data_IF_231237529704
#
_entry.id   IF_231237529704
#
_cell.length_a   1.000
_cell.length_b   1.000
_cell.length_c   1.000
_cell.angle_alpha   90.00
_cell.angle_beta   90.00
_cell.angle_gamma   90.00
#
_symmetry.space_group_name_H-M   'P 1'
#
loop_
_entity.id
_entity.type
_entity.pdbx_description
1 polymer ?
#
# COMPACT_ATOMS: atom_id res chain seq x y z
N UNK A 1 -10.50 -15.96 1.28
CA UNK A 1 -10.71 -14.85 0.53
C UNK A 1 -11.33 -14.24 1.53
N UNK A 2 -11.05 -12.92 1.91
CA UNK A 2 -11.71 -12.12 3.01
C UNK A 2 -12.47 -11.35 2.73
N UNK A 3 -13.76 -12.00 3.31
CA UNK A 3 -15.03 -11.34 2.72
C UNK A 3 -15.16 -9.77 2.82
N UNK A 4 -14.34 -9.31 3.22
CA UNK A 4 -14.32 -7.57 4.10
C UNK A 4 -14.25 -7.05 2.79
N UNK A 5 -13.93 -7.37 1.65
CA UNK A 5 -14.00 -6.52 0.32
C UNK A 5 -15.65 -6.16 -0.12
N UNK A 6 -16.59 -7.27 -0.16
CA UNK A 6 -17.76 -7.29 -0.67
C UNK A 6 -18.82 -6.57 0.20
N UNK A 7 -18.06 -7.37 1.09
CA UNK A 7 -19.48 -6.20 2.59
C UNK A 7 -19.42 -4.92 2.88
N UNK A 8 -17.72 -4.21 2.39
CA UNK A 8 -17.95 -2.78 2.59
C UNK A 8 -17.87 -2.24 1.31
N UNK A 9 -18.27 -2.57 0.08
CA UNK A 9 -17.83 -1.96 -1.08
C UNK A 9 -19.03 -0.46 -1.40
N UNK A 10 -20.10 -0.66 -0.85
CA UNK A 10 -20.84 0.67 -0.53
C UNK A 10 -20.20 1.39 0.67
N UNK A 11 -19.77 1.17 1.73
CA UNK A 11 -19.52 1.90 2.55
C UNK A 11 -18.57 3.19 2.26
N UNK A 12 -18.60 4.35 2.87
CA UNK A 12 -17.61 5.19 3.52
C UNK A 12 -16.05 4.88 3.71
N UNK A 13 -15.16 5.42 3.22
CA UNK A 13 -13.66 5.38 3.83
C UNK A 13 -13.83 5.33 5.52
N UNK A 14 -14.43 5.98 6.18
CA UNK A 14 -14.22 6.24 7.58
C UNK A 14 -15.55 5.05 8.37
N UNK A 15 -16.67 4.43 7.58
CA UNK A 15 -17.16 3.28 7.45
C UNK A 15 -16.59 2.52 7.42
N UNK A 16 -15.89 2.14 6.81
CA UNK A 16 -14.59 0.72 6.08
C UNK A 16 -13.80 0.92 7.22
N UNK A 17 -12.94 1.63 8.08
CA UNK A 17 -12.17 1.68 8.91
C UNK A 17 -13.02 1.32 10.27
N UNK A 18 -14.49 1.80 10.88
CA UNK A 18 -15.09 1.07 11.48
C UNK A 18 -15.32 -0.31 11.19
N UNK A 19 -15.48 -0.96 10.34
CA UNK A 19 -15.88 -2.48 10.50
C UNK A 19 -14.34 -2.96 10.48
N UNK A 20 -13.36 -2.50 10.10
CA UNK A 20 -11.74 -2.87 9.98
C UNK A 20 -10.97 -2.88 11.68
N UNK A 21 -11.99 -2.14 12.17
CA UNK A 21 -11.30 -1.74 13.99
C UNK A 21 -12.10 -3.39 14.71
N UNK A 22 -13.08 -3.56 13.99
CA UNK A 22 -14.34 -4.85 14.85
C UNK A 22 -13.60 -6.41 14.43
N UNK A 23 -13.58 -6.05 13.18
CA UNK A 23 -12.85 -7.39 12.04
C UNK A 23 -12.08 -8.27 12.89
N UNK A 24 -12.65 -9.20 13.68
CA UNK A 24 -11.68 -10.55 14.47
C UNK A 24 -11.15 -11.61 13.44
N UNK A 25 -11.43 -11.27 12.66
CA UNK A 25 -10.77 -12.17 11.51
C UNK A 25 -9.23 -11.77 10.70
N UNK A 26 -9.26 -10.73 10.56
CA UNK A 26 -8.56 -9.68 10.08
C UNK A 26 -7.58 -9.75 11.44
N UNK A 27 -7.88 -9.19 12.48
CA UNK A 27 -7.30 -9.01 13.18
C UNK A 27 -6.16 -10.35 13.87
N UNK A 28 -6.57 -11.66 13.60
CA UNK A 28 -6.35 -12.26 13.92
C UNK A 28 -5.20 -13.13 12.84
N UNK A 29 -5.85 -12.14 11.75
CA UNK A 29 -4.37 -12.96 10.67
C UNK A 29 -3.06 -12.25 10.57
N UNK A 30 -3.78 -10.64 10.83
CA UNK A 30 -2.36 -9.94 11.45
C UNK A 30 -1.81 -10.48 12.18
N UNK A 31 -2.24 -10.81 13.29
CA UNK A 31 -1.27 -11.07 14.81
C UNK A 31 -0.65 -12.36 14.30
N UNK A 32 -1.11 -13.59 13.46
CA UNK A 32 -0.79 -14.45 13.28
C UNK A 32 1.19 -14.40 12.00
N UNK A 33 0.67 -13.05 11.09
CA UNK A 33 1.96 -13.06 10.28
C UNK A 33 2.94 -12.27 11.09
N UNK A 34 2.39 -11.12 12.08
CA UNK A 34 3.50 -10.12 12.78
C UNK A 34 4.13 -10.81 13.18
N UNK A 35 3.95 -12.20 13.64
CA UNK A 35 5.27 -12.79 14.11
C UNK A 35 6.12 -14.14 13.37
N UNK A 36 5.79 -13.54 12.16
CA UNK A 36 7.20 -13.82 11.03
C UNK A 36 7.67 -13.55 10.58
N UNK A 37 8.70 -13.54 10.03
CA UNK A 37 9.94 -12.76 9.36
C UNK A 37 11.20 -12.99 10.48
N UNK A 38 12.06 -12.01 9.86
CA UNK A 38 13.71 -12.69 10.75
C UNK A 38 14.29 -11.63 12.05
N UNK A 39 12.88 -10.68 12.67
CA UNK A 39 13.08 -9.88 13.74
C UNK A 39 12.52 -10.22 14.87
N UNK A 40 12.86 -10.05 15.60
CA UNK A 40 11.61 -10.06 16.99
C UNK A 40 10.74 -9.38 16.59
N UNK A 41 9.35 -9.24 17.55
CA UNK A 41 8.27 -8.32 17.58
C UNK A 41 8.39 -7.33 18.49
N UNK A 42 8.00 -6.73 18.44
CA UNK A 42 8.47 -5.67 19.38
C UNK A 42 7.42 -5.30 20.10
N UNK A 43 7.76 -5.02 21.83
CA UNK A 43 6.49 -5.19 23.09
C UNK A 43 5.37 -4.09 21.85
N UNK A 44 4.24 -4.47 22.46
CA UNK A 44 2.73 -3.87 21.91
C UNK A 44 3.10 -2.04 22.27
N UNK A 45 3.34 -1.58 23.24
CA UNK A 45 3.57 -0.13 23.22
C UNK A 45 4.89 0.36 23.31
N UNK A 46 5.54 -0.60 22.01
CA UNK A 46 6.86 0.08 21.70
C UNK A 46 6.18 1.37 20.33
N UNK A 47 7.24 2.49 20.74
CA UNK A 47 6.63 3.61 19.59
C UNK A 47 7.04 3.39 18.25
N UNK A 48 6.07 3.42 16.93
CA UNK A 48 6.56 3.09 15.80
C UNK A 48 6.20 4.13 14.93
N UNK A 49 7.20 4.38 14.76
CA UNK A 49 7.78 5.84 13.74
C UNK A 49 7.92 5.40 11.99
N UNK A 50 7.86 3.88 11.68
CA UNK A 50 7.57 3.30 10.29
C UNK A 50 6.08 3.26 10.01
N UNK A 51 5.69 3.77 8.69
CA UNK A 51 4.82 3.86 8.07
C UNK A 51 4.31 3.26 6.54
N UNK A 52 2.89 2.39 6.54
CA UNK A 52 2.84 1.76 5.23
C UNK A 52 1.81 2.14 4.14
N UNK A 53 2.28 2.68 2.92
CA UNK A 53 1.49 2.97 1.73
C UNK A 53 1.12 2.21 0.71
N UNK A 54 0.12 2.26 0.31
CA UNK A 54 0.38 1.49 -1.04
C UNK A 54 -0.20 2.36 -2.36
N UNK A 55 0.69 2.07 -3.28
CA UNK A 55 0.65 2.66 -5.02
C UNK A 55 -0.34 2.03 -5.82
N UNK A 56 -0.97 2.29 -6.37
CA UNK A 56 -2.09 1.22 -7.14
C UNK A 56 -1.76 2.52 -8.83
N UNK A 57 -2.33 1.09 -9.70
CA UNK A 57 -2.97 1.42 -10.87
C UNK A 57 -4.39 1.86 -11.03
N UNK A 58 -4.92 2.41 -11.02
CA UNK A 58 -6.21 2.71 -11.31
C UNK A 58 -6.60 3.97 -12.25
N UNK A 59 -7.70 3.23 -13.30
CA UNK A 59 -8.14 3.80 -14.45
C UNK A 59 -7.03 5.04 -15.46
N UNK A 60 -5.97 4.10 -15.47
CA UNK A 60 -4.69 4.97 -16.11
C UNK A 60 -3.70 5.74 -15.22
N UNK A 61 -4.06 6.20 -14.38
CA UNK A 61 -3.42 6.58 -12.87
C UNK A 61 -2.84 6.33 -12.03
N UNK A 62 -1.49 6.55 -11.45
CA UNK A 62 -1.13 6.20 -10.28
C UNK A 62 -1.57 6.69 -8.72
N UNK A 63 -2.17 6.16 -8.23
CA UNK A 63 -2.51 6.52 -6.83
C UNK A 63 -1.97 5.88 -6.06
N UNK A 64 -2.01 6.76 -4.84
CA UNK A 64 -1.18 6.76 -3.70
C UNK A 64 -2.69 6.48 -2.79
N UNK A 65 -2.76 5.63 -1.80
CA UNK A 65 -3.59 4.94 -0.77
C UNK A 65 -2.47 4.87 0.40
N UNK A 66 -2.94 5.96 1.23
CA UNK A 66 -2.78 6.24 3.08
C UNK A 66 -4.11 6.51 3.66
N UNK A 67 -4.11 5.79 4.66
CA UNK A 67 -5.25 5.49 5.44
C UNK A 67 -5.25 6.61 6.73
N UNK A 68 -4.56 7.73 6.43
CA UNK A 68 -3.74 8.38 7.53
C UNK A 68 -4.49 10.13 6.63
N UNK A 69 -4.70 9.91 5.30
CA UNK A 69 -4.84 10.83 4.89
C UNK A 69 -6.59 11.03 4.54
N UNK A 70 -7.31 11.73 4.41
CA UNK A 70 -8.21 12.07 3.98
C UNK A 70 -9.05 11.76 2.76
N UNK A 71 -8.08 11.83 1.47
CA UNK A 71 -8.42 11.21 0.35
C UNK A 71 -7.28 10.54 -0.33
N UNK A 72 -7.30 9.36 -1.46
CA UNK A 72 -6.19 9.28 -2.36
C UNK A 72 -5.73 10.33 -2.64
N UNK A 73 -4.22 9.85 -3.30
CA UNK A 73 -3.54 11.08 -3.92
C UNK A 73 -2.86 10.37 -5.20
N UNK A 74 -3.79 11.33 -6.35
CA UNK A 74 -3.19 11.19 -7.58
C UNK A 74 -1.88 11.61 -7.98
N UNK A 75 -1.25 10.65 -8.38
CA UNK A 75 0.43 11.05 -9.54
C UNK A 75 0.22 11.00 -10.68
N UNK A 76 -0.83 11.70 -10.96
CA UNK A 76 -1.00 11.37 -12.73
C UNK A 76 -0.93 10.42 -13.23
N UNK A 77 -1.30 10.44 -14.42
CA UNK A 77 -1.44 9.64 -16.11
C UNK A 77 -0.16 8.44 -15.87
N UNK A 78 -0.07 7.28 -15.94
CA UNK A 78 0.71 6.53 -16.68
C UNK A 78 1.01 6.58 -18.36
N UNK A 79 1.54 7.24 -18.68
CA UNK A 79 1.92 6.79 -19.93
C UNK A 79 1.84 6.10 -20.60
N UNK A 80 0.98 5.87 -21.38
CA UNK A 80 1.11 4.75 -22.64
C UNK A 80 0.55 3.64 -21.88
N UNK A 81 0.07 3.92 -20.35
CA UNK A 81 -0.77 2.88 -19.63
C UNK A 81 -2.11 2.84 -19.44
N UNK A 82 -2.92 2.37 -20.85
CA UNK A 82 -4.44 2.67 -20.94
C UNK A 82 -4.61 1.40 -19.77
N UNK A 83 -4.47 0.06 -19.49
CA UNK A 83 -4.65 -1.37 -19.06
C UNK A 83 -3.47 -0.98 -17.80
N UNK A 84 -3.86 -2.16 -17.07
CA UNK A 84 -2.71 -2.38 -15.95
C UNK A 84 -1.60 -3.38 -16.35
N UNK A 85 -1.65 -3.98 -17.68
CA UNK A 85 -1.04 -4.72 -18.42
C UNK A 85 0.04 -4.20 -18.92
N UNK A 86 -0.66 -3.09 -19.73
CA UNK A 86 -0.09 -2.30 -20.35
C UNK A 86 1.34 -1.44 -19.59
N UNK A 87 0.83 -0.70 -18.33
CA UNK A 87 1.82 -0.41 -17.60
C UNK A 87 2.75 -0.88 -16.95
N UNK A 88 2.11 -2.51 -16.57
CA UNK A 88 3.54 -3.42 -16.07
C UNK A 88 4.23 -4.19 -16.86
N UNK A 89 3.75 -4.11 -18.12
CA UNK A 89 4.52 -4.90 -19.01
C UNK A 89 6.05 -3.97 -19.72
N UNK A 90 5.59 -2.65 -19.61
CA UNK A 90 6.83 -1.74 -19.93
C UNK A 90 7.30 -1.25 -18.06
N UNK A 91 7.15 -1.70 -17.28
CA UNK A 91 7.08 -1.11 -15.78
C UNK A 91 7.25 0.31 -15.44
N UNK A 92 6.08 0.67 -16.02
CA UNK A 92 6.01 2.22 -16.14
C UNK A 92 5.47 2.14 -14.83
N UNK A 93 4.71 1.45 -14.51
CA UNK A 93 4.07 2.01 -12.91
C UNK A 93 4.99 1.81 -12.51
N UNK A 94 5.85 1.05 -11.89
CA UNK A 94 7.07 0.57 -10.72
C UNK A 94 8.21 1.78 -11.55
N UNK A 95 8.34 2.28 -12.39
CA UNK A 95 9.22 3.42 -12.40
C UNK A 95 9.08 4.88 -12.12
N UNK A 96 7.01 4.67 -12.38
CA UNK A 96 7.14 6.00 -11.58
C UNK A 96 6.76 6.03 -9.97
N UNK A 97 6.22 5.03 -9.65
CA UNK A 97 6.22 4.81 -8.47
C UNK A 97 7.54 5.37 -7.67
N UNK A 98 8.65 4.86 -8.35
CA UNK A 98 9.89 5.04 -7.62
C UNK A 98 10.44 6.12 -7.92
N UNK A 99 10.09 7.13 -8.96
CA UNK A 99 10.16 8.61 -9.33
C UNK A 99 9.63 9.08 -8.04
N UNK A 100 8.09 8.50 -7.75
CA UNK A 100 7.47 9.51 -6.75
C UNK A 100 7.82 9.28 -5.29
N UNK A 101 8.19 7.76 -5.06
CA UNK A 101 9.05 8.12 -3.78
C UNK A 101 10.44 8.70 -3.29
N UNK A 102 11.53 8.76 -4.47
CA UNK A 102 12.57 9.11 -4.31
C UNK A 102 12.17 10.66 -4.20
N UNK A 103 11.05 11.65 -5.27
CA UNK A 103 10.67 13.23 -4.64
C UNK A 103 10.04 13.47 -3.45
N UNK A 104 9.13 12.24 -3.12
CA UNK A 104 7.70 12.99 -2.37
C UNK A 104 8.25 12.67 -0.58
N UNK A 105 9.16 11.34 -0.75
CA UNK A 105 9.60 10.72 0.38
C UNK A 105 10.98 10.95 1.19
N UNK A 106 11.95 10.60 -0.24
CA UNK A 106 13.45 10.12 0.12
C UNK A 106 13.88 11.52 -0.07
N UNK A 107 14.03 12.11 -0.69
CA UNK A 107 14.14 13.37 -0.74
C UNK A 107 14.31 14.50 0.57
N UNK A 108 12.83 14.42 0.95
CA UNK A 108 12.43 15.34 1.38
C UNK A 108 12.76 14.74 3.01
N UNK A 109 13.35 13.50 3.43
CA UNK A 109 13.72 13.30 4.66
C UNK A 109 15.09 13.03 4.81
N UNK A 110 16.07 13.56 4.57
CA UNK A 110 17.38 13.79 4.28
C UNK A 110 18.01 12.91 5.13
N UNK A 111 18.82 11.53 5.05
CA UNK A 111 19.79 11.17 6.02
C UNK A 111 19.32 9.98 6.94
N UNK A 112 17.72 9.67 6.54
CA UNK A 112 16.57 8.47 6.84
C UNK A 112 16.83 7.33 5.80
N UNK A 113 17.00 6.65 6.34
CA UNK A 113 17.47 4.90 5.64
C UNK A 113 16.58 3.90 5.21
N UNK A 114 15.70 4.55 6.50
CA UNK A 114 14.89 3.83 6.80
C UNK A 114 13.04 2.94 5.76
N UNK A 115 13.87 2.70 4.49
CA UNK A 115 12.83 3.24 3.31
C UNK A 115 13.09 1.48 3.21
N UNK A 116 11.23 1.04 2.64
CA UNK A 116 11.48 -0.35 1.73
C UNK A 116 10.13 -0.44 0.88
N UNK A 117 10.02 -1.26 -0.49
CA UNK A 117 9.30 -1.43 -1.29
C UNK A 117 9.33 -2.61 -1.67
N UNK A 118 8.34 -3.29 -1.43
CA UNK A 118 7.68 -4.33 -2.19
C UNK A 118 6.77 -4.16 -3.24
N UNK A 119 7.25 -4.85 -4.50
CA UNK A 119 6.59 -5.03 -5.52
C UNK A 119 5.54 -5.97 -5.75
N UNK A 120 3.74 -6.21 -5.62
CA UNK A 120 3.35 -6.92 -6.24
C UNK A 120 3.44 -7.52 -7.39
N UNK A 121 3.27 -8.72 -7.84
CA UNK A 121 3.43 -8.90 -9.28
C UNK A 121 2.77 -10.59 -9.38
N UNK A 122 2.45 -11.10 -10.86
CA UNK A 122 2.22 -12.14 -11.00
C UNK A 122 3.07 -13.68 -10.44
N UNK A 123 2.42 -14.34 -9.65
CA UNK A 123 3.57 -15.30 -9.32
C UNK A 123 4.03 -16.06 -9.97
N UNK A 124 3.38 -16.49 -11.12
CA UNK A 124 3.75 -17.18 -12.38
C UNK A 124 4.54 -16.64 -12.97
N UNK A 125 4.82 -15.32 -13.00
CA UNK A 125 6.20 -14.69 -13.85
C UNK A 125 7.48 -14.75 -13.56
N UNK A 126 8.02 -15.55 -12.27
CA UNK A 126 9.13 -15.87 -12.38
C UNK A 126 9.81 -17.04 -12.59
#
# INVERSE_FOLDING_TARGET
>A
MFAASQETADLSPEQRAKVLETDRSLASAHKSFEQQGQSAVPPRESDVDTHFVAFVFHEGHLVELDGRRATPVDHGSVEGGATLEDAARNQRLLKMTLNVIQKEFVEKCPGELRFQVIAVGDAKAA
#
